data_IF_289447174639
#
_entry.id   IF_289447174639
#
_cell.length_a   1.000
_cell.length_b   1.000
_cell.length_c   1.000
_cell.angle_alpha   90.00
_cell.angle_beta   90.00
_cell.angle_gamma   90.00
#
_symmetry.space_group_name_H-M   'P 1'
#
loop_
_entity.id
_entity.type
_entity.pdbx_description
1 polymer ?
#
# COMPACT_ATOMS: atom_id res chain seq x y z
N UNK A 1 -21.77 4.88 6.57
CA UNK A 1 -20.72 4.88 5.52
C UNK A 1 -19.06 4.89 6.20
N UNK A 2 -18.16 4.46 5.59
CA UNK A 2 -17.12 4.15 6.50
C UNK A 2 -16.32 5.43 6.37
N UNK A 3 -15.71 5.38 7.93
CA UNK A 3 -14.64 6.53 7.90
C UNK A 3 -13.72 6.85 7.23
N UNK A 4 -13.45 8.16 6.39
CA UNK A 4 -12.23 8.33 5.84
C UNK A 4 -10.97 9.06 6.49
N UNK A 5 -10.14 8.41 6.25
CA UNK A 5 -9.14 8.76 7.20
C UNK A 5 -7.86 9.35 6.41
N UNK A 6 -7.24 10.12 6.91
CA UNK A 6 -6.11 11.41 6.45
C UNK A 6 -4.92 10.83 5.70
N UNK A 7 -4.18 11.38 4.71
CA UNK A 7 -2.72 10.44 5.21
C UNK A 7 -2.35 11.04 3.53
N UNK A 8 -0.55 11.51 3.98
CA UNK A 8 0.32 12.28 3.12
C UNK A 8 1.39 11.28 3.46
N UNK A 9 2.60 12.06 2.07
CA UNK A 9 3.69 11.57 2.06
C UNK A 9 4.34 12.40 3.22
N UNK A 10 5.76 12.22 3.24
CA UNK A 10 6.39 13.01 4.06
C UNK A 10 6.85 14.01 3.96
N UNK A 11 6.64 14.73 3.02
CA UNK A 11 7.00 16.31 2.85
C UNK A 11 5.53 16.91 3.15
N UNK A 12 4.43 16.08 3.14
CA UNK A 12 2.96 16.72 2.73
C UNK A 12 2.97 17.22 1.34
N UNK A 13 3.26 16.91 0.05
CA UNK A 13 3.10 17.71 -0.74
C UNK A 13 2.53 16.64 -1.68
N UNK A 14 1.92 15.53 -1.11
CA UNK A 14 1.33 14.97 -1.80
C UNK A 14 -0.06 14.53 -0.38
N UNK A 15 -1.51 14.59 -0.51
CA UNK A 15 -2.36 14.58 0.80
C UNK A 15 -3.33 14.21 0.15
N UNK A 16 -3.91 12.49 0.51
CA UNK A 16 -5.15 12.22 -0.05
C UNK A 16 -5.77 12.01 1.51
N UNK A 17 -7.09 11.16 1.13
CA UNK A 17 -8.09 10.59 1.73
C UNK A 17 -7.96 8.99 1.08
N UNK A 18 -8.47 8.25 2.19
CA UNK A 18 -8.60 6.72 2.12
C UNK A 18 -9.90 6.50 3.30
N UNK A 19 -10.69 5.62 2.48
CA UNK A 19 -11.43 4.19 3.11
C UNK A 19 -11.02 3.07 3.35
N UNK A 20 -10.82 2.97 3.79
CA UNK A 20 -10.21 0.84 4.14
C UNK A 20 -11.01 -0.10 3.78
N UNK A 21 -11.06 -1.27 3.18
CA UNK A 21 -11.93 -1.91 2.90
C UNK A 21 -12.24 -3.33 4.61
N UNK A 22 -11.68 -3.32 5.18
CA UNK A 22 -12.02 -4.07 6.26
C UNK A 22 -11.02 -3.37 7.46
N UNK A 23 -10.73 -2.23 7.57
CA UNK A 23 -10.44 -1.68 8.50
C UNK A 23 -8.64 -1.87 8.10
N UNK A 24 -8.07 -2.36 9.39
CA UNK A 24 -6.59 -2.90 8.79
C UNK A 24 -6.52 -4.31 8.87
N UNK A 25 -7.52 -5.29 8.97
CA UNK A 25 -7.42 -6.48 9.18
C UNK A 25 -6.53 -6.57 7.39
N UNK A 26 -6.59 -6.47 6.58
CA UNK A 26 -5.81 -6.07 5.88
C UNK A 26 -4.21 -6.23 5.21
N UNK A 27 -4.09 -5.68 6.18
CA UNK A 27 -2.55 -5.20 6.18
C UNK A 27 -1.73 -6.59 6.26
N UNK A 28 -0.75 -6.11 4.94
CA UNK A 28 -0.06 -7.21 4.46
C UNK A 28 1.35 -6.78 3.74
N UNK A 29 2.69 -7.90 3.49
CA UNK A 29 3.20 -7.28 3.17
C UNK A 29 3.33 -7.96 1.70
N UNK A 30 4.50 -7.85 0.63
CA UNK A 30 4.66 -8.87 -0.44
C UNK A 30 5.63 -9.05 -0.82
N UNK A 31 6.56 -10.16 -1.12
CA UNK A 31 7.93 -10.47 -1.28
C UNK A 31 8.32 -10.56 -2.56
N UNK A 32 7.74 -10.21 -3.56
CA UNK A 32 7.91 -9.76 -4.97
C UNK A 32 9.64 -8.68 -5.33
N UNK A 33 10.34 -8.92 -5.92
CA UNK A 33 11.26 -8.03 -6.15
C UNK A 33 11.32 -6.54 -5.92
N UNK A 34 9.59 -6.30 -6.37
CA UNK A 34 9.64 -4.41 -6.07
C UNK A 34 8.82 -4.58 -4.44
N UNK A 35 7.94 -5.13 -4.32
CA UNK A 35 7.38 -4.98 -3.10
C UNK A 35 8.32 -4.88 -2.04
N UNK A 36 9.41 -6.00 -1.78
CA UNK A 36 10.50 -6.42 -0.83
C UNK A 36 11.13 -4.87 -0.72
N UNK A 37 12.01 -4.55 -1.89
CA UNK A 37 12.39 -3.02 -1.79
C UNK A 37 11.88 -1.73 -0.96
N UNK A 38 10.56 -1.56 -1.49
CA UNK A 38 9.79 -0.67 -0.69
C UNK A 38 9.60 -0.87 0.61
N UNK A 39 9.47 -2.09 1.21
CA UNK A 39 9.44 -2.54 2.48
C UNK A 39 8.13 -1.99 3.01
N UNK A 40 6.78 -1.66 2.60
CA UNK A 40 6.19 -0.63 3.40
C UNK A 40 4.94 -1.96 3.77
N UNK A 41 4.24 -2.42 4.85
CA UNK A 41 2.86 -3.14 5.09
C UNK A 41 1.90 -1.89 4.32
N UNK A 42 1.10 -2.37 3.50
CA UNK A 42 -0.05 -2.04 2.96
C UNK A 42 -1.19 -2.59 3.09
N UNK A 43 -2.28 -1.78 3.01
CA UNK A 43 -3.94 -2.19 3.63
C UNK A 43 -4.67 -1.87 2.78
N UNK A 44 -5.81 -2.67 2.32
CA UNK A 44 -6.49 -2.29 1.09
C UNK A 44 -7.75 -1.49 1.42
N UNK A 45 -7.56 -0.76 0.34
CA UNK A 45 -8.98 0.13 0.23
C UNK A 45 -9.47 -0.16 -0.94
N UNK A 46 -11.01 0.12 -1.66
CA UNK A 46 -11.52 -0.02 -2.50
C UNK A 46 -11.38 1.02 -3.74
N UNK A 47 -11.33 0.68 -5.23
CA UNK A 47 -10.73 1.97 -6.09
C UNK A 47 -11.59 3.27 -5.76
N UNK A 48 -12.69 2.88 -4.98
CA UNK A 48 -13.36 4.84 -4.71
C UNK A 48 -13.02 5.45 -4.12
N UNK A 49 -12.13 4.22 -2.50
CA UNK A 49 -12.01 4.93 -1.47
C UNK A 49 -10.54 5.58 -1.39
N UNK A 50 -10.16 6.07 -2.65
CA UNK A 50 -8.77 7.08 -2.70
C UNK A 50 -9.41 8.16 -2.93
N UNK A 51 -8.67 9.35 -2.50
CA UNK A 51 -9.33 10.76 -3.08
C UNK A 51 -7.46 11.87 -2.57
N UNK A 52 -7.27 11.97 -3.78
CA UNK A 52 -5.91 12.86 -3.90
C UNK A 52 -6.39 14.42 -3.58
N UNK A 53 -6.47 14.99 -2.55
CA UNK A 53 -6.80 15.98 -2.34
C UNK A 53 -5.98 17.05 -2.34
N UNK A 54 -4.68 16.57 -2.50
CA UNK A 54 -3.28 17.74 -2.62
C UNK A 54 -2.29 17.48 -3.49
N UNK A 55 -1.33 17.43 -4.35
CA UNK A 55 -0.53 16.76 -4.93
C UNK A 55 -0.56 16.12 -6.61
N UNK A 56 -1.57 16.34 -6.95
CA UNK A 56 -1.96 14.98 -8.13
C UNK A 56 -0.78 15.50 -9.30
N UNK A 57 0.04 16.80 -9.42
CA UNK A 57 1.06 16.90 -10.13
C UNK A 57 2.63 16.27 -9.52
N UNK A 58 2.23 15.91 -8.31
CA UNK A 58 3.38 15.60 -7.67
C UNK A 58 3.56 13.94 -7.84
N UNK A 59 2.27 13.58 -8.02
CA UNK A 59 2.32 11.59 -7.37
C UNK A 59 2.57 11.29 -9.27
N UNK A 60 4.19 10.32 -8.91
CA UNK A 60 4.53 9.48 -10.03
C UNK A 60 4.54 8.49 -10.17
N UNK A 61 3.90 7.79 -11.40
CA UNK A 61 3.26 6.73 -11.85
C UNK A 61 4.69 5.45 -11.88
N UNK A 62 4.44 4.69 -11.68
CA UNK A 62 5.43 3.49 -12.03
C UNK A 62 4.37 2.26 -11.98
N UNK A 63 4.89 1.85 -13.41
CA UNK A 63 4.75 0.37 -14.10
C UNK A 63 6.05 -0.41 -14.45
N UNK A 64 5.28 -1.42 -14.01
CA UNK A 64 6.61 -2.48 -14.90
C UNK A 64 6.54 -4.02 -14.66
N UNK A 65 6.91 -5.14 -15.82
CA UNK A 65 6.41 -6.52 -15.84
C UNK A 65 4.87 -6.44 -16.79
N UNK A 66 3.71 -6.66 -16.54
CA UNK A 66 2.82 -6.82 -16.91
C UNK A 66 2.32 -5.48 -17.47
N UNK A 67 2.61 -4.64 -16.18
CA UNK A 67 1.98 -3.32 -16.45
C UNK A 67 0.71 -3.24 -15.68
N UNK A 68 -0.09 -3.91 -15.27
CA UNK A 68 -1.22 -3.79 -14.53
C UNK A 68 -1.44 -3.35 -13.46
N UNK A 69 -0.55 -3.38 -12.52
CA UNK A 69 -0.09 -2.64 -11.51
C UNK A 69 0.22 -1.18 -11.03
N UNK A 70 -0.21 -0.40 -11.05
CA UNK A 70 0.02 0.98 -11.62
C UNK A 70 0.21 1.50 -9.64
N UNK A 71 1.65 1.98 -9.30
CA UNK A 71 2.03 1.95 -8.54
C UNK A 71 2.43 3.87 -8.06
N UNK A 72 2.29 4.31 -7.46
CA UNK A 72 2.30 5.63 -7.18
C UNK A 72 3.14 5.98 -5.89
N UNK A 73 4.23 6.95 -6.34
CA UNK A 73 5.17 7.80 -5.28
C UNK A 73 5.43 9.71 -5.41
N UNK A 74 5.93 10.00 -4.10
CA UNK A 74 5.81 11.55 -4.35
C UNK A 74 7.24 11.23 -5.07
N UNK A 75 7.40 12.27 -5.87
CA UNK A 75 8.18 12.77 -6.92
C UNK A 75 8.77 13.48 -6.22
N UNK A 76 8.64 14.43 -5.01
CA UNK A 76 9.70 15.52 -4.29
C UNK A 76 10.27 14.62 -3.03
N UNK A 77 9.54 13.70 -2.34
CA UNK A 77 10.40 12.90 -1.00
C UNK A 77 10.40 11.26 -1.38
N UNK A 78 10.17 10.58 -2.75
CA UNK A 78 10.22 9.39 -2.81
C UNK A 78 9.54 8.34 -2.15
N UNK A 79 8.38 8.89 -1.12
CA UNK A 79 7.62 8.33 -0.68
C UNK A 79 6.30 7.79 -1.06
N UNK A 80 6.73 6.30 -1.32
CA UNK A 80 4.90 5.48 -1.80
C UNK A 80 4.32 5.74 -0.98
N UNK A 81 3.06 6.03 -1.43
CA UNK A 81 1.70 6.28 -1.10
C UNK A 81 0.93 5.31 -1.45
N UNK A 82 -0.10 4.81 -2.27
CA UNK A 82 -0.53 3.90 -2.62
C UNK A 82 -0.42 3.32 -4.21
N UNK A 83 -0.88 1.98 -4.56
CA UNK A 83 -1.22 1.51 -5.52
C UNK A 83 -2.26 0.87 -6.29
N UNK A 84 -2.52 1.09 -7.18
CA UNK A 84 -3.96 -0.17 -7.83
C UNK A 84 -2.94 -1.44 -7.94
N UNK A 85 -3.83 -2.86 -7.41
CA UNK A 85 -3.20 -3.89 -7.67
C UNK A 85 -3.39 -4.48 -8.48
N UNK A 86 -2.71 -5.66 -8.38
CA UNK A 86 -2.64 -6.26 -9.88
C UNK A 86 -3.35 -7.41 -10.02
N UNK A 87 -3.51 -8.01 -8.77
CA UNK A 87 -4.35 -9.36 -8.18
C UNK A 87 -6.00 -8.70 -8.35
N UNK A 88 -6.42 -7.67 -8.04
CA UNK A 88 -7.90 -6.87 -8.30
C UNK A 88 -7.57 -5.49 -8.55
N UNK A 89 -7.84 -5.23 -9.58
CA UNK A 89 -7.83 -4.26 -10.23
C UNK A 89 -8.68 -3.14 -9.65
N UNK A 90 -9.73 -3.27 -8.83
CA UNK A 90 -10.35 -2.56 -8.21
C UNK A 90 -10.17 -2.72 -6.74
N UNK A 91 -9.04 -2.63 -6.16
CA UNK A 91 -8.76 -2.15 -4.77
C UNK A 91 -7.72 -1.43 -5.29
N UNK A 92 -7.08 -0.96 -4.26
CA UNK A 92 -5.51 -0.25 -3.97
C UNK A 92 -5.07 -0.72 -2.74
N UNK A 93 -3.87 -1.09 -2.73
CA UNK A 93 -2.86 -1.52 -1.71
C UNK A 93 -2.39 0.46 -1.41
N UNK A 94 -2.81 1.10 -0.20
CA UNK A 94 -2.27 1.71 0.88
C UNK A 94 -0.92 1.80 1.94
N UNK A 95 -0.11 2.74 1.66
CA UNK A 95 1.31 2.25 2.58
C UNK A 95 0.53 2.96 3.87
N UNK A 96 0.24 2.14 5.02
CA UNK A 96 0.29 2.36 6.38
C UNK A 96 1.09 3.43 6.99
N UNK A 97 2.13 3.57 6.44
CA UNK A 97 2.58 4.89 7.38
C UNK A 97 2.78 6.13 6.91
N UNK A 98 1.53 6.43 5.35
CA UNK A 98 1.58 7.93 4.89
C UNK A 98 0.14 8.20 5.88
N UNK A 99 -0.60 6.99 6.67
CA UNK A 99 -2.18 7.45 7.25
C UNK A 99 -1.51 8.17 8.40
N UNK A 100 -2.04 9.13 8.98
CA UNK A 100 -2.29 9.61 9.99
C UNK A 100 -2.11 9.05 11.00
N UNK A 101 -1.08 9.18 12.53
CA UNK A 101 -1.91 8.41 13.41
C UNK A 101 -1.11 7.08 13.14
N UNK A 102 -0.62 6.89 12.09
CA UNK A 102 -0.34 4.82 12.37
C UNK A 102 0.91 4.62 11.74
N UNK A 103 1.59 3.98 12.32
CA UNK A 103 2.67 3.56 12.14
C UNK A 103 3.12 1.65 11.77
N UNK A 104 4.25 1.84 10.79
CA UNK A 104 3.95 0.10 10.47
C UNK A 104 4.63 -0.81 12.09
N UNK A 105 5.23 -0.03 12.97
CA UNK A 105 5.50 -0.46 14.16
C UNK A 105 4.13 -0.72 15.17
N UNK A 106 3.22 -0.13 14.50
CA UNK A 106 1.83 -0.89 15.14
C UNK A 106 1.01 -2.55 14.98
N UNK A 107 1.65 -2.75 14.24
CA UNK A 107 1.86 -4.04 13.55
C UNK A 107 2.24 -5.04 14.44
N UNK A 108 2.07 -6.06 15.47
CA UNK A 108 2.68 -7.07 15.82
C UNK A 108 3.12 -7.98 15.08
N UNK A 109 2.28 -8.36 13.62
CA UNK A 109 2.61 -9.53 13.12
C UNK A 109 1.72 -9.24 11.19
N UNK A 110 2.53 -9.16 10.41
CA UNK A 110 2.21 -9.14 9.46
C UNK A 110 2.18 -10.18 8.04
N UNK A 111 1.07 -10.35 7.62
CA UNK A 111 1.39 -11.77 6.73
C UNK A 111 2.41 -11.04 5.91
N UNK A 112 3.16 -12.02 4.76
CA UNK A 112 3.60 -11.72 3.53
C UNK A 112 3.06 -13.11 2.61
N UNK A 113 2.69 -11.72 1.35
CA UNK A 113 2.13 -12.38 0.67
C UNK A 113 3.24 -12.58 -0.40
N UNK A 114 2.55 -14.16 -1.10
CA UNK A 114 3.68 -14.26 -2.34
C UNK A 114 3.73 -13.47 -3.54
N UNK A 115 4.63 -12.56 -4.04
CA UNK A 115 4.56 -11.88 -4.94
C UNK A 115 5.56 -12.56 -6.27
N UNK A 116 5.86 -13.39 -5.80
CA UNK A 116 6.98 -14.11 -6.43
C UNK A 116 6.32 -14.90 -7.40
N UNK A 117 5.62 -16.18 -7.16
CA UNK A 117 4.61 -16.56 -7.45
C UNK A 117 2.97 -15.87 -7.37
N UNK A 118 2.93 -15.14 -8.52
CA UNK A 118 1.83 -13.78 -8.09
C UNK A 118 0.17 -14.97 -8.12
N UNK A 119 -1.01 -14.96 -7.43
CA UNK A 119 -1.85 -15.08 -7.67
C UNK A 119 -2.53 -15.20 -9.31
N UNK A 120 -2.13 -14.05 -10.22
CA UNK A 120 -2.95 -14.44 -11.42
C UNK A 120 -1.98 -14.90 -12.17
N UNK A 121 -0.89 -15.47 -11.52
CA UNK A 121 0.41 -16.41 -12.45
C UNK A 121 0.07 -18.29 -11.74
N UNK A 122 -1.20 -18.32 -11.58
CA UNK A 122 -1.83 -19.66 -10.48
C UNK A 122 -0.67 -20.13 -9.43
N UNK A 123 -0.05 -19.24 -8.79
CA UNK A 123 0.29 -18.91 -7.58
C UNK A 123 -0.38 -18.65 -6.36
N UNK A 124 0.33 -18.00 -5.44
CA UNK A 124 0.35 -17.11 -4.40
C UNK A 124 0.04 -17.76 -2.88
N UNK A 125 -0.75 -16.57 -2.33
CA UNK A 125 -1.19 -17.23 -0.89
C UNK A 125 0.12 -16.48 0.66
N UNK A 126 0.10 -17.01 1.42
CA UNK A 126 1.10 -16.22 2.58
C UNK A 126 2.48 -17.51 2.34
N UNK A 127 3.15 -16.85 2.19
CA UNK A 127 4.70 -17.27 2.72
C UNK A 127 5.26 -16.86 3.58
N UNK A 128 4.53 -16.24 4.68
CA UNK A 128 5.72 -15.88 6.07
C UNK A 128 4.97 -14.86 6.74
N UNK A 129 5.33 -14.24 7.87
CA UNK A 129 5.20 -13.28 8.71
C UNK A 129 6.43 -12.49 9.30
N UNK A 130 6.18 -11.24 9.22
CA UNK A 130 6.66 -10.40 10.14
C UNK A 130 6.34 -10.08 11.41
N UNK A 131 7.37 -10.01 12.13
CA UNK A 131 6.75 -9.90 13.40
C UNK A 131 8.00 -8.64 14.16
N UNK A 132 6.56 -7.54 14.89
CA UNK A 132 7.39 -6.57 16.05
C UNK A 132 7.12 -6.78 17.14
N UNK A 133 7.97 -6.73 17.66
CA UNK A 133 8.25 -7.10 19.41
C UNK A 133 8.63 -5.97 20.27
N UNK A 134 7.81 -4.95 20.73
CA UNK A 134 8.30 -4.00 21.43
C UNK A 134 9.44 -3.97 22.67
N UNK A 135 10.14 -3.51 22.84
CA UNK A 135 11.35 -3.99 24.02
C UNK A 135 10.75 -3.64 25.24
#
# INVERSE_FOLDING_TARGET
MAEKLSAHCHCGAVAFTVELSDGFNTARRCNCSYCRMRGAVAVSSPRSGIEVVRGRDKLTEYRFNTGEAVHFFCSVCGIYTFHQRRSNPQEYGVNVACIDGVSPFDFSCVEVNDGVNHPNDGGGGVVGYLRYEKK
#
